data_IF_788555141311
#
_entry.id   IF_788555141311
#
_cell.length_a   1.000
_cell.length_b   1.000
_cell.length_c   1.000
_cell.angle_alpha   90.00
_cell.angle_beta   90.00
_cell.angle_gamma   90.00
#
_symmetry.space_group_name_H-M   'P 1'
#
loop_
_entity.id
_entity.type
_entity.pdbx_description
1 polymer ?
#
# COMPACT_ATOMS: atom_id res chain seq x y z
N UNK A 1 9.92 4.45 3.95
CA UNK A 1 8.59 4.35 3.68
C UNK A 1 8.15 5.29 5.23
N UNK A 2 6.85 6.42 5.07
CA UNK A 2 6.34 7.10 6.10
C UNK A 2 4.41 6.99 6.16
N UNK A 3 4.33 7.27 7.09
CA UNK A 3 2.15 6.98 7.22
C UNK A 3 2.09 8.61 7.24
N UNK A 4 1.51 9.05 6.64
CA UNK A 4 0.33 10.55 6.66
C UNK A 4 -0.86 9.72 7.41
N UNK A 5 -1.33 10.23 8.60
CA UNK A 5 -2.53 9.55 9.42
C UNK A 5 -3.49 10.62 8.80
N UNK A 6 -5.17 9.57 8.68
CA UNK A 6 -6.09 10.12 8.02
C UNK A 6 -6.61 11.33 9.30
N UNK A 7 -6.89 12.44 8.73
CA UNK A 7 -7.37 13.60 9.53
C UNK A 7 -8.82 13.17 9.42
N UNK A 8 -9.23 12.58 10.92
CA UNK A 8 -10.60 11.91 10.98
C UNK A 8 -11.29 12.63 12.28
N UNK A 9 -12.56 12.99 12.44
CA UNK A 9 -13.29 13.08 13.53
C UNK A 9 -13.72 12.18 14.52
N UNK A 10 -13.82 12.05 15.87
CA UNK A 10 -14.15 10.84 16.29
C UNK A 10 -15.56 10.26 16.07
N UNK A 11 -15.74 8.88 15.77
CA UNK A 11 -16.99 8.46 15.84
C UNK A 11 -17.44 8.58 13.78
N UNK A 12 -15.79 9.05 12.75
CA UNK A 12 -15.71 8.68 11.78
C UNK A 12 -15.24 7.40 11.64
N UNK A 13 -15.93 7.03 10.37
CA UNK A 13 -14.95 5.40 9.86
C UNK A 13 -14.34 5.74 8.60
N UNK A 14 -12.98 4.98 8.73
CA UNK A 14 -11.76 5.40 7.99
C UNK A 14 -10.79 3.99 7.65
N UNK A 15 -10.15 4.23 6.61
CA UNK A 15 -8.77 3.66 6.23
C UNK A 15 -7.99 3.64 7.00
N UNK A 16 -7.70 2.68 8.37
CA UNK A 16 -6.32 2.57 9.31
C UNK A 16 -5.09 1.75 8.09
N UNK A 17 -3.84 2.27 8.55
CA UNK A 17 -3.08 0.78 8.00
C UNK A 17 -2.66 0.08 9.40
N UNK A 18 -2.71 -0.95 9.07
CA UNK A 18 -2.84 -1.89 10.46
C UNK A 18 -1.55 -2.79 10.05
N UNK A 19 -0.90 -2.96 9.46
CA UNK A 19 0.33 -3.86 8.66
C UNK A 19 1.12 -2.90 7.60
N UNK A 20 2.38 -3.02 7.68
CA UNK A 20 3.00 -2.38 6.53
C UNK A 20 4.82 -3.19 6.78
N UNK A 21 5.12 -3.60 5.44
CA UNK A 21 6.38 -4.55 5.81
C UNK A 21 7.40 -4.05 4.62
N UNK A 22 8.37 -3.91 4.55
CA UNK A 22 9.31 -3.75 3.10
C UNK A 22 10.25 -5.02 3.06
N UNK A 23 10.36 -5.57 2.13
CA UNK A 23 11.41 -6.48 1.55
C UNK A 23 12.79 -5.92 0.79
N UNK A 24 13.45 -5.93 1.00
CA UNK A 24 14.83 -5.58 0.45
C UNK A 24 15.35 -6.82 -1.18
N UNK A 25 16.33 -6.49 -1.97
CA UNK A 25 16.64 -7.10 -2.63
C UNK A 25 16.74 -8.74 -2.50
N UNK A 26 17.33 -9.06 -1.52
CA UNK A 26 17.52 -10.62 -1.11
C UNK A 26 16.47 -10.99 -0.78
N UNK A 27 15.10 -10.59 -0.07
CA UNK A 27 13.69 -10.98 0.03
C UNK A 27 12.94 -11.11 -1.06
N UNK A 28 13.14 -9.41 -2.04
CA UNK A 28 11.99 -9.73 -3.01
C UNK A 28 12.00 -10.64 -3.38
N UNK A 29 13.27 -11.23 -4.17
CA UNK A 29 13.89 -12.60 -5.07
C UNK A 29 13.34 -12.24 -6.56
N UNK A 30 13.79 -10.83 -6.55
CA UNK A 30 13.63 -10.36 -8.16
C UNK A 30 11.90 -9.84 -7.79
N UNK A 31 11.77 -9.30 -7.17
CA UNK A 31 10.11 -8.94 -7.46
C UNK A 31 9.99 -7.46 -6.90
N UNK A 32 9.01 -6.79 -7.95
CA UNK A 32 9.53 -5.35 -7.09
C UNK A 32 7.91 -4.78 -6.91
N UNK A 33 7.08 -5.27 -6.52
CA UNK A 33 5.70 -5.22 -6.40
C UNK A 33 4.92 -4.10 -5.18
N UNK A 34 3.97 -3.25 -5.21
CA UNK A 34 3.54 -3.48 -4.03
C UNK A 34 2.38 -4.30 -4.05
N UNK A 35 2.25 -4.29 -2.53
CA UNK A 35 1.03 -5.88 -2.91
C UNK A 35 0.27 -4.85 -1.48
N UNK A 36 -1.25 -5.07 -1.82
CA UNK A 36 -2.41 -4.51 -0.76
C UNK A 36 -3.32 -5.20 -0.52
N UNK A 37 -3.30 -5.21 0.69
CA UNK A 37 -5.19 -6.23 1.61
C UNK A 37 -5.39 -4.86 1.93
N UNK A 38 -7.23 -5.17 1.97
CA UNK A 38 -8.00 -4.48 2.60
C UNK A 38 -9.14 -5.07 3.64
N UNK A 39 -9.08 -4.98 4.26
CA UNK A 39 -9.81 -5.59 5.29
C UNK A 39 -11.15 -4.85 5.96
N UNK A 40 -11.88 -5.23 6.39
CA UNK A 40 -13.62 -4.49 6.97
C UNK A 40 -13.49 -4.60 8.38
N UNK A 41 -13.93 -4.50 9.44
CA UNK A 41 -14.02 -4.00 10.42
C UNK A 41 -13.77 -5.03 11.05
N UNK A 42 -14.07 -6.24 10.72
CA UNK A 42 -14.08 -7.48 11.84
C UNK A 42 -12.70 -8.24 11.30
N UNK A 43 -11.96 -7.69 10.45
CA UNK A 43 -10.78 -7.86 9.86
C UNK A 43 -10.87 -9.42 8.54
N UNK A 44 -12.27 -9.38 8.08
CA UNK A 44 -12.22 -9.87 6.39
C UNK A 44 -11.63 -9.42 5.34
N UNK A 45 -10.97 -9.80 4.29
CA UNK A 45 -10.92 -9.32 3.08
C UNK A 45 -12.06 -8.80 2.09
N UNK A 46 -12.12 -7.55 1.93
CA UNK A 46 -12.82 -7.00 1.22
C UNK A 46 -12.13 -7.27 -0.50
N UNK A 47 -13.55 -7.22 -1.29
CA UNK A 47 -12.68 -7.72 -2.89
C UNK A 47 -13.64 -6.51 -3.22
N UNK A 48 -13.21 -6.07 -4.65
CA UNK A 48 -13.58 -5.03 -5.52
C UNK A 48 -13.27 -3.25 -4.47
N UNK A 49 -12.73 -2.98 -3.33
CA UNK A 49 -12.56 -2.67 -2.88
C UNK A 49 -11.52 -1.23 -3.62
N UNK A 50 -11.65 -0.27 -4.00
CA UNK A 50 -10.45 0.70 -4.88
C UNK A 50 -9.07 0.61 -4.18
N UNK A 51 -8.00 0.74 -4.21
CA UNK A 51 -6.84 1.04 -3.76
C UNK A 51 -6.03 2.31 -4.91
N UNK A 52 -6.01 2.87 -4.32
CA UNK A 52 -5.04 4.53 -5.05
C UNK A 52 -3.56 4.34 -4.40
N UNK A 53 -3.06 4.32 -5.97
CA UNK A 53 -1.63 4.52 -6.17
C UNK A 53 -1.12 6.22 -6.75
N UNK A 54 -0.69 6.44 -6.64
CA UNK A 54 -0.17 8.13 -6.44
C UNK A 54 1.67 8.06 -6.99
N UNK A 55 1.91 7.79 -7.63
CA UNK A 55 3.49 8.79 -8.29
C UNK A 55 3.16 10.03 -8.93
N UNK A 56 4.93 10.67 -8.95
CA UNK A 56 4.78 11.73 -9.70
C UNK A 56 4.24 12.54 -10.81
N UNK A 57 3.98 11.75 -11.79
CA UNK A 57 3.21 12.10 -13.06
C UNK A 57 1.58 11.56 -13.18
N UNK A 58 1.10 10.76 -12.34
CA UNK A 58 -0.65 10.12 -12.07
C UNK A 58 -0.25 9.30 -11.52
N UNK A 59 -1.48 9.07 -10.96
CA UNK A 59 -2.41 8.00 -10.44
C UNK A 59 -3.41 6.86 -10.70
N UNK A 60 -3.24 5.52 -10.24
CA UNK A 60 -3.88 4.47 -10.65
C UNK A 60 -4.98 4.08 -9.22
N UNK A 61 -6.66 3.90 -9.40
CA UNK A 61 -7.20 2.95 -8.51
C UNK A 61 -7.29 1.10 -9.23
N UNK A 62 -6.95 0.87 -8.41
CA UNK A 62 -7.12 -0.68 -8.73
C UNK A 62 -8.05 -1.38 -7.85
N UNK A 63 -8.81 -2.21 -8.13
CA UNK A 63 -9.92 -3.03 -7.01
C UNK A 63 -8.77 -3.96 -6.51
N UNK A 64 -9.03 -4.48 -5.24
CA UNK A 64 -8.57 -5.66 -4.66
C UNK A 64 -9.66 -6.86 -5.45
N UNK A 65 -8.82 -7.86 -5.60
CA UNK A 65 -8.97 -9.16 -6.55
C UNK A 65 -9.66 -10.14 -5.31
N UNK A 66 -10.76 -11.41 -5.73
CA UNK A 66 -10.66 -12.23 -4.71
C UNK A 66 -9.79 -13.33 -5.11
N UNK A 67 -8.48 -13.42 -4.04
CA UNK A 67 -7.30 -14.28 -4.36
C UNK A 67 -7.27 -15.44 -2.91
N UNK A 68 -6.96 -16.12 -3.06
CA UNK A 68 -6.48 -17.23 -1.65
C UNK A 68 -5.82 -16.20 -0.67
N UNK A 69 -6.65 -16.44 0.85
CA UNK A 69 -6.19 -15.81 1.53
C UNK A 69 -4.71 -15.80 1.70
N UNK A 70 -3.71 -16.76 1.13
CA UNK A 70 -2.75 -16.84 1.27
C UNK A 70 -1.61 -15.69 0.25
N UNK A 71 -2.33 -15.40 -0.25
CA UNK A 71 -1.68 -14.25 -1.47
C UNK A 71 -2.38 -12.74 -1.20
N UNK A 72 -1.71 -12.04 -1.70
CA UNK A 72 -1.76 -10.30 -1.55
C UNK A 72 -3.23 -10.22 -2.72
N UNK A 73 -4.18 -9.36 -2.43
CA UNK A 73 -5.14 -9.07 -2.71
C UNK A 73 -5.36 -7.96 -4.54
N UNK A 74 -4.33 -7.00 -4.17
CA UNK A 74 -3.88 -6.73 -5.40
C UNK A 74 -2.46 -6.32 -5.22
N UNK A 75 -2.03 -6.34 -6.27
CA UNK A 75 -0.48 -5.97 -6.44
C UNK A 75 0.07 -4.78 -7.79
N UNK A 76 0.83 -4.24 -7.60
CA UNK A 76 1.18 -2.99 -8.67
C UNK A 76 2.37 -3.33 -8.71
N UNK A 77 2.95 -3.42 -10.01
CA UNK A 77 4.73 -3.45 -10.42
C UNK A 77 5.17 -1.75 -9.90
N UNK A 78 6.17 -1.47 -9.67
CA UNK A 78 6.92 -0.24 -9.31
C UNK A 78 8.17 -0.60 -10.19
N UNK A 79 8.46 0.90 -11.27
CA UNK A 79 9.14 1.03 -12.14
C UNK A 79 10.21 2.34 -11.53
N UNK A 80 9.63 3.08 -10.74
CA UNK A 80 10.34 4.30 -10.10
C UNK A 80 11.02 4.01 -8.83
N UNK A 81 11.83 4.78 -8.78
CA UNK A 81 13.25 4.77 -7.62
C UNK A 81 12.41 5.33 -6.24
N UNK A 82 13.14 5.17 -5.31
CA UNK A 82 12.57 5.45 -3.80
C UNK A 82 12.06 6.90 -3.65
N UNK A 83 11.02 6.93 -3.15
CA UNK A 83 9.88 8.04 -2.48
C UNK A 83 9.45 7.98 -3.82
N UNK A 84 8.85 7.57 -5.09
CA UNK A 84 8.29 8.03 -6.08
C UNK A 84 6.62 7.53 -5.56
N UNK A 85 6.39 6.32 -4.78
CA UNK A 85 4.96 6.11 -4.89
C UNK A 85 4.19 6.38 -3.55
N UNK A 86 3.49 6.65 -3.57
CA UNK A 86 2.08 6.86 -2.55
C UNK A 86 1.01 6.01 -2.70
N UNK A 87 0.13 4.92 -1.42
CA UNK A 87 -0.68 4.33 -1.50
C UNK A 87 -1.69 5.03 -0.40
N UNK A 88 -2.65 4.64 -1.04
CA UNK A 88 -4.12 5.25 0.34
C UNK A 88 -5.77 4.24 -0.56
N UNK A 89 -6.63 3.88 0.37
CA UNK A 89 -7.88 3.22 0.00
C UNK A 89 -8.78 4.43 -0.47
N UNK A 90 -9.48 4.06 -1.56
CA UNK A 90 -10.41 5.42 -1.39
C UNK A 90 -12.06 5.07 -0.92
N UNK A 91 -12.40 5.83 -1.21
CA UNK A 91 -14.19 5.81 -0.55
C UNK A 91 -14.29 6.35 0.88
N UNK A 92 -13.19 6.49 1.50
CA UNK A 92 -13.57 6.84 2.99
C UNK A 92 -11.84 7.76 3.53
N UNK A 93 -11.76 8.30 4.21
CA UNK A 93 -10.45 9.13 4.61
C UNK A 93 -9.29 7.72 4.70
N UNK A 94 -8.39 7.97 4.48
CA UNK A 94 -7.24 6.63 4.88
C UNK A 94 -6.26 7.50 5.24
N UNK A 95 -5.52 6.59 5.74
CA UNK A 95 -3.95 6.97 6.08
C UNK A 95 -3.13 6.62 5.02
N UNK A 96 -2.15 6.85 4.02
CA UNK A 96 -1.19 7.14 3.13
C UNK A 96 0.02 6.85 3.53
N UNK A 97 0.35 6.02 2.39
CA UNK A 97 1.55 5.38 3.37
C UNK A 97 2.23 6.03 1.86
N UNK A 98 3.43 6.53 2.58
CA UNK A 98 4.04 7.86 1.22
C UNK A 98 5.42 7.24 1.29
N UNK A 99 6.22 7.37 0.39
CA UNK A 99 7.93 7.15 -0.14
C UNK A 99 8.45 5.94 -0.39
N UNK A 100 7.51 5.19 -1.14
CA UNK A 100 7.88 3.81 -1.43
C UNK A 100 8.68 4.15 -2.62
N UNK A 101 9.13 2.59 -3.46
CA UNK A 101 10.03 2.79 -4.76
C UNK A 101 11.22 1.89 -4.63
N UNK A 102 11.57 1.45 -5.89
CA UNK A 102 13.08 0.55 -5.84
C UNK A 102 14.40 1.59 -5.64
N UNK A 103 15.02 0.78 -4.89
CA UNK A 103 16.03 1.46 -3.95
C UNK A 103 16.10 0.65 -2.91
N UNK A 104 17.23 1.20 -1.95
CA UNK A 104 17.86 1.61 -0.79
C UNK A 104 17.63 2.93 -0.14
N UNK A 105 17.89 2.83 1.42
CA UNK A 105 17.99 3.60 1.87
C UNK A 105 19.12 4.44 1.53
N UNK A 106 20.37 3.54 1.38
CA UNK A 106 21.74 3.78 0.56
C UNK A 106 22.20 3.95 -0.61
N UNK A 107 21.07 3.57 -1.28
CA UNK A 107 20.76 3.94 -2.61
C UNK A 107 19.61 4.08 -3.41
N UNK A 108 19.02 4.90 -3.16
CA UNK A 108 18.11 6.29 -3.32
C UNK A 108 17.53 5.87 -4.77
N UNK A 109 18.33 6.38 -5.66
CA UNK A 109 18.06 6.58 -6.85
C UNK A 109 18.64 5.38 -7.48
N UNK A 110 18.52 4.21 -7.19
CA UNK A 110 19.32 3.09 -8.15
C UNK A 110 17.90 1.76 -7.97
N UNK A 111 17.26 1.72 -8.91
CA UNK A 111 16.32 0.68 -9.37
C UNK A 111 16.74 -0.87 -8.50
N UNK A 112 16.53 -1.04 -7.57
CA UNK A 112 17.34 -1.92 -6.57
C UNK A 112 15.30 -2.55 -6.26
N UNK A 113 15.41 -4.21 -6.52
CA UNK A 113 14.28 -4.90 -6.61
C UNK A 113 13.76 -4.74 -4.76
N UNK A 114 12.56 -3.94 -4.66
CA UNK A 114 11.65 -4.04 -3.47
C UNK A 114 10.37 -4.60 -3.50
N UNK A 115 10.06 -4.95 -2.56
CA UNK A 115 8.29 -4.81 -2.30
C UNK A 115 7.91 -4.52 -1.11
N UNK A 116 6.85 -4.01 -0.94
CA UNK A 116 6.26 -3.47 0.29
C UNK A 116 4.72 -4.24 0.08
N UNK A 117 4.67 -4.91 1.78
CA UNK A 117 3.17 -5.36 1.39
C UNK A 117 2.20 -4.68 2.40
N UNK A 118 1.47 -4.16 2.52
CA UNK A 118 0.10 -3.00 3.00
C UNK A 118 -1.24 -3.46 3.35
N UNK A 119 -1.30 -3.42 4.65
CA UNK A 119 -2.34 -3.98 5.46
C UNK A 119 -3.57 -2.63 5.55
N UNK A 120 -4.81 -2.54 4.58
CA UNK A 120 -5.66 -1.30 5.40
C UNK A 120 -6.70 -2.11 5.97
N UNK A 121 -7.14 -1.81 7.04
CA UNK A 121 -8.40 -2.06 7.67
C UNK A 121 -9.59 -0.96 7.82
N UNK A 122 -10.88 -1.23 7.60
CA UNK A 122 -11.72 -0.10 7.59
C UNK A 122 -12.13 0.00 9.79
N UNK A 123 -11.76 1.12 10.48
CA UNK A 123 -11.78 1.34 11.41
C UNK A 123 -12.32 2.42 11.62
N UNK A 124 -12.73 2.57 13.00
CA UNK A 124 -13.84 4.08 13.50
C UNK A 124 -12.72 4.85 15.13
N UNK A 125 -12.44 5.79 14.87
CA UNK A 125 -11.86 6.55 15.53
C UNK A 125 -12.60 6.79 16.63
#
# INVERSE_FOLDING_TARGET
MNVQPAGVQPGQSYWRLVGARWEDESQSGGRHSIFVNVLDENGNRLVGQPVEIRWGSGSVALPTEDKPLHEPAMNFPMYNTLGSYAVSVAGLPSDTVIGMGLGSIQQPNFTIHTCFFLTFQRTTR
#
